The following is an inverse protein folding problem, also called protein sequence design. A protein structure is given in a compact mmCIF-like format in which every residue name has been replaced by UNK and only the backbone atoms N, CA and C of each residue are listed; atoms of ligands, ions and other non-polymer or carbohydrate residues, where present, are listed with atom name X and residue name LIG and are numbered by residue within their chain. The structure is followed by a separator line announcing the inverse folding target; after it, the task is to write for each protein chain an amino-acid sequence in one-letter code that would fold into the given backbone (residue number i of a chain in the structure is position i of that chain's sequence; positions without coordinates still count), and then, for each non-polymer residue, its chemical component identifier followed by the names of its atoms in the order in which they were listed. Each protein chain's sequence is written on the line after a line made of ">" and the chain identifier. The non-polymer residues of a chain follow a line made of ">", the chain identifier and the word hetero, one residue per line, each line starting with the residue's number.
data_IF_051309721017
#
_entry.id   IF_051309721017
#
_cell.length_a   1.000
_cell.length_b   1.000
_cell.length_c   1.000
_cell.angle_alpha   90.00
_cell.angle_beta   90.00
_cell.angle_gamma   90.00
#
_symmetry.space_group_name_H-M   'P 1'
#
loop_
_entity.id
_entity.type
_entity.pdbx_description
1 polymer ?
#
# COMPACT_ATOMS: atom_id res chain seq x y z
N UNK A 1 -32.00 17.05 -26.60
CA UNK A 1 -30.36 17.30 -26.18
C UNK A 1 -29.02 16.03 -26.41
N UNK A 2 -28.55 16.06 -27.43
CA UNK A 2 -27.50 14.95 -27.90
C UNK A 2 -26.84 15.43 -26.77
N UNK A 3 -26.13 14.78 -25.88
CA UNK A 3 -24.97 14.51 -25.10
C UNK A 3 -23.90 14.20 -25.81
N UNK A 4 -23.18 15.57 -26.21
CA UNK A 4 -21.51 14.99 -27.06
C UNK A 4 -21.13 14.18 -25.94
N UNK A 5 -20.72 12.56 -26.45
CA UNK A 5 -19.69 12.15 -25.93
C UNK A 5 -18.33 12.77 -26.06
N UNK A 6 -17.74 13.37 -25.51
CA UNK A 6 -16.41 13.80 -25.43
C UNK A 6 -15.70 13.20 -25.85
N UNK A 7 -15.24 13.06 -27.33
CA UNK A 7 -14.17 12.71 -27.91
C UNK A 7 -13.02 12.24 -27.34
N UNK A 8 -12.24 13.31 -25.97
CA UNK A 8 -11.82 12.65 -25.14
C UNK A 8 -11.54 12.47 -24.39
N UNK A 9 -11.21 11.00 -23.53
CA UNK A 9 -11.43 10.63 -21.71
C UNK A 9 -9.85 11.96 -21.13
N UNK A 10 -10.50 12.07 -20.09
CA UNK A 10 -9.88 13.00 -18.91
C UNK A 10 -9.46 12.43 -18.46
N UNK A 11 -10.52 11.38 -17.76
CA UNK A 11 -9.73 10.54 -15.81
C UNK A 11 -8.32 9.29 -16.73
N UNK A 12 -6.94 10.04 -16.16
CA UNK A 12 -6.22 8.59 -16.65
C UNK A 12 -6.62 7.54 -15.94
N UNK A 13 -6.11 6.63 -16.59
CA UNK A 13 -5.83 4.93 -16.17
C UNK A 13 -4.76 4.76 -15.53
N UNK A 14 -4.66 4.00 -14.13
CA UNK A 14 -3.62 3.16 -14.08
C UNK A 14 -3.66 1.76 -13.69
N UNK A 15 -2.78 1.17 -14.68
CA UNK A 15 -2.90 -0.44 -14.56
C UNK A 15 -1.50 -0.91 -13.86
N UNK A 16 -1.79 -2.08 -12.80
CA UNK A 16 -0.82 -2.45 -12.30
C UNK A 16 -0.13 -3.51 -12.95
N UNK A 17 1.20 -3.85 -13.10
CA UNK A 17 1.67 -4.98 -14.15
C UNK A 17 2.12 -5.91 -13.85
N UNK A 18 2.17 -7.11 -13.57
CA UNK A 18 2.58 -8.30 -13.08
C UNK A 18 2.49 -9.22 -14.19
N UNK A 19 2.52 -10.61 -13.50
CA UNK A 19 2.66 -12.02 -14.00
C UNK A 19 1.95 -12.26 -15.60
N UNK A 20 0.52 -11.59 -15.60
CA UNK A 20 -0.85 -11.96 -16.53
C UNK A 20 -0.67 -10.74 -17.47
N UNK A 21 0.22 -9.60 -17.29
CA UNK A 21 0.19 -8.86 -18.48
C UNK A 21 1.42 -8.07 -18.82
N UNK A 22 2.43 -8.88 -18.74
CA UNK A 22 4.02 -8.25 -18.61
C UNK A 22 4.33 -9.26 -20.16
N UNK A 23 4.00 -9.39 -20.41
CA UNK A 23 4.04 -9.77 -22.02
C UNK A 23 4.29 -8.32 -23.06
N UNK A 24 4.87 -7.98 -23.96
CA UNK A 24 5.05 -7.86 -24.73
C UNK A 24 3.48 -6.85 -25.49
N UNK A 25 3.21 -8.18 -25.94
CA UNK A 25 1.75 -7.74 -26.64
C UNK A 25 0.18 -7.44 -25.96
N UNK A 26 0.90 -8.09 -24.48
CA UNK A 26 -0.38 -7.66 -23.29
C UNK A 26 -0.05 -6.09 -23.30
N UNK A 27 0.77 -5.29 -22.85
CA UNK A 27 1.24 -4.44 -22.78
C UNK A 27 0.69 -3.56 -23.31
N UNK A 28 0.90 -3.61 -25.20
CA UNK A 28 0.70 -2.79 -26.34
C UNK A 28 -1.20 -3.02 -25.81
N UNK A 29 -1.82 -4.30 -25.97
CA UNK A 29 -3.03 -4.07 -25.83
C UNK A 29 -3.39 -3.33 -24.69
N UNK A 30 -3.03 -3.12 -23.40
CA UNK A 30 -2.94 -2.85 -22.58
C UNK A 30 -2.97 -0.93 -22.76
N UNK A 31 -2.14 -0.47 -23.80
CA UNK A 31 -2.21 0.77 -23.65
C UNK A 31 -3.40 1.05 -24.98
N UNK A 32 -3.47 0.13 -25.66
CA UNK A 32 -4.44 0.27 -26.70
C UNK A 32 -6.12 0.58 -26.06
N UNK A 33 -6.41 -0.11 -25.25
CA UNK A 33 -7.35 0.01 -24.49
C UNK A 33 -7.58 0.98 -23.56
N UNK A 34 -6.13 1.91 -23.43
CA UNK A 34 -6.31 3.11 -22.50
C UNK A 34 -5.75 3.10 -21.26
N UNK A 35 -4.62 2.62 -21.05
CA UNK A 35 -3.84 2.63 -19.83
C UNK A 35 -2.75 4.17 -20.07
N UNK A 36 -2.20 5.16 -19.43
CA UNK A 36 -2.09 5.76 -19.31
C UNK A 36 -0.92 6.18 -18.07
N UNK A 37 -0.81 4.96 -17.23
CA UNK A 37 -0.07 4.69 -16.38
C UNK A 37 0.31 3.30 -15.67
N UNK A 38 1.35 2.81 -16.15
CA UNK A 38 1.94 1.64 -15.38
C UNK A 38 2.32 1.60 -13.78
N UNK A 39 1.75 0.96 -13.14
CA UNK A 39 1.89 0.89 -11.80
C UNK A 39 3.04 -0.54 -11.97
N UNK A 40 4.53 -0.34 -11.26
CA UNK A 40 5.28 -1.34 -10.60
C UNK A 40 4.81 -1.82 -9.60
N UNK A 41 4.56 -3.37 -9.07
CA UNK A 41 4.54 -2.85 -7.32
C UNK A 41 5.45 -3.75 -6.55
N UNK A 42 6.42 -2.67 -5.65
CA UNK A 42 7.53 -3.73 -5.36
C UNK A 42 7.09 -4.49 -4.34
N UNK A 43 6.09 -4.88 -3.53
CA UNK A 43 6.12 -5.67 -2.92
C UNK A 43 5.85 -6.88 -3.22
N UNK A 44 6.09 -6.88 -4.16
CA UNK A 44 6.44 -8.32 -4.90
C UNK A 44 7.42 -8.54 -6.36
N UNK A 45 8.21 -10.06 -6.48
CA UNK A 45 9.08 -10.00 -7.94
C UNK A 45 10.18 -9.09 -7.49
N UNK A 46 11.17 -9.53 -8.53
CA UNK A 46 12.66 -9.21 -8.39
C UNK A 46 12.98 -7.85 -8.68
N UNK A 47 14.04 -7.35 -8.54
CA UNK A 47 14.83 -5.94 -9.24
C UNK A 47 14.70 -6.83 -11.06
N UNK A 48 15.07 -7.58 -11.21
CA UNK A 48 14.99 -7.96 -12.60
C UNK A 48 13.88 -8.10 -13.64
N UNK A 49 12.92 -8.58 -12.45
CA UNK A 49 11.61 -8.85 -12.90
C UNK A 49 11.30 -6.85 -13.02
N UNK A 50 11.38 -6.00 -12.50
CA UNK A 50 11.17 -4.80 -12.98
C UNK A 50 11.71 -4.14 -13.87
N UNK A 51 13.10 -4.66 -13.82
CA UNK A 51 14.26 -3.98 -14.83
C UNK A 51 13.16 -4.68 -16.43
N UNK A 52 13.07 -5.29 -16.22
CA UNK A 52 12.05 -6.22 -17.69
C UNK A 52 11.03 -5.45 -17.84
N UNK A 53 10.22 -5.56 -16.70
CA UNK A 53 8.47 -5.00 -17.20
C UNK A 53 9.14 -3.52 -17.80
N UNK A 54 9.61 -2.32 -17.20
CA UNK A 54 10.20 -1.12 -17.26
C UNK A 54 10.54 -1.17 -18.92
N UNK A 55 11.65 -1.95 -19.46
CA UNK A 55 11.49 -1.89 -20.63
C UNK A 55 11.07 -1.87 -21.91
N UNK A 56 9.81 -3.05 -21.43
CA UNK A 56 8.73 -3.74 -22.48
C UNK A 56 7.96 -2.46 -22.41
N UNK A 57 7.74 -1.60 -21.02
CA UNK A 57 6.18 -0.66 -21.17
C UNK A 57 6.84 0.58 -21.81
N UNK A 58 8.48 0.38 -21.75
CA UNK A 58 8.48 1.63 -22.92
C UNK A 58 8.95 1.70 -24.19
N UNK A 59 9.24 0.02 -24.88
CA UNK A 59 9.19 -0.80 -25.58
C UNK A 59 7.98 -0.43 -26.50
N UNK A 60 6.74 -0.75 -25.77
CA UNK A 60 5.33 -0.83 -26.05
C UNK A 60 5.04 0.73 -26.48
N UNK A 61 5.36 1.77 -25.25
CA UNK A 61 4.74 3.14 -25.56
C UNK A 61 5.39 3.82 -26.70
N UNK A 62 6.92 3.59 -27.22
CA UNK A 62 7.46 4.21 -28.24
C UNK A 62 6.81 3.08 -29.73
N UNK A 63 6.85 2.28 -29.76
CA UNK A 63 5.95 1.66 -30.26
C UNK A 63 4.79 2.26 -31.02
N UNK A 64 3.93 2.47 -29.86
CA UNK A 64 2.37 2.55 -30.33
C UNK A 64 2.37 4.87 -30.50
N UNK A 65 3.59 5.13 -30.25
CA UNK A 65 3.63 6.55 -29.83
C UNK A 65 2.90 7.37 -28.81
N UNK A 66 2.49 6.89 -27.86
CA UNK A 66 1.57 7.20 -26.95
C UNK A 66 2.47 7.14 -25.28
N UNK A 67 2.51 8.20 -24.54
CA UNK A 67 3.17 8.72 -23.60
C UNK A 67 2.46 7.40 -22.73
N UNK A 68 3.83 6.61 -21.76
CA UNK A 68 2.81 6.13 -20.75
C UNK A 68 3.91 6.17 -19.48
N UNK A 69 2.86 6.80 -18.16
CA UNK A 69 4.22 7.07 -17.09
C UNK A 69 4.33 5.78 -16.51
N UNK A 70 5.72 5.65 -15.64
CA UNK A 70 5.57 4.27 -14.71
C UNK A 70 5.84 4.86 -13.73
N UNK A 71 5.10 4.59 -12.60
CA UNK A 71 4.89 4.63 -11.25
C UNK A 71 5.05 3.21 -10.15
N UNK A 72 6.63 3.84 -9.48
CA UNK A 72 6.96 2.76 -8.84
C UNK A 72 6.27 2.69 -7.81
N UNK A 73 5.67 1.41 -6.93
CA UNK A 73 5.20 1.36 -5.98
C UNK A 73 5.78 0.59 -4.76
N UNK A 74 6.35 1.63 -3.64
CA UNK A 74 7.08 1.05 -2.53
C UNK A 74 6.60 0.55 -1.56
N UNK A 75 6.92 -0.68 -1.00
CA UNK A 75 6.29 -1.80 -0.20
C UNK A 75 5.72 -0.98 1.46
N UNK A 76 6.67 -0.26 1.51
CA UNK A 76 6.23 0.54 2.80
C UNK A 76 6.74 -0.69 4.20
N UNK A 77 5.92 -0.26 5.37
CA UNK A 77 6.24 -1.14 6.86
C UNK A 77 5.55 -1.72 6.75
N UNK A 78 4.84 -3.33 6.15
CA UNK A 78 4.15 -3.73 6.49
C UNK A 78 4.13 -4.95 7.60
N UNK A 79 3.50 -4.85 8.08
CA UNK A 79 3.99 -6.31 9.13
C UNK A 79 3.17 -7.34 8.84
N UNK A 80 3.29 -8.85 9.47
CA UNK A 80 2.93 -9.68 8.97
C UNK A 80 3.09 -11.12 9.97
N UNK A 81 2.57 -11.76 9.56
CA UNK A 81 2.47 -12.81 10.47
C UNK A 81 3.61 -13.69 10.16
N UNK A 82 4.61 -14.33 11.47
CA UNK A 82 5.47 -15.38 11.07
C UNK A 82 4.70 -16.84 11.07
N UNK A 83 3.51 -17.06 10.58
CA UNK A 83 2.91 -18.47 10.52
C UNK A 83 3.23 -18.86 9.36
N UNK A 84 3.20 -20.12 8.98
CA UNK A 84 3.27 -21.01 8.15
C UNK A 84 2.55 -22.39 8.34
N UNK A 85 2.36 -22.44 6.75
CA UNK A 85 1.07 -23.36 6.63
C UNK A 85 -0.37 -23.67 6.67
N UNK A 86 -1.64 -23.79 6.58
CA UNK A 86 -2.88 -24.11 6.44
C UNK A 86 -2.96 -24.13 7.66
N UNK A 87 -4.13 -23.22 8.84
CA UNK A 87 -4.95 -23.26 9.87
C UNK A 87 -5.67 -22.73 10.03
N UNK A 88 -6.55 -22.48 11.10
CA UNK A 88 -7.82 -22.30 11.17
C UNK A 88 -7.73 -21.27 12.71
N UNK A 89 -8.50 -20.50 13.08
CA UNK A 89 -8.70 -19.57 14.39
C UNK A 89 -9.97 -19.91 14.21
N UNK A 90 -10.97 -20.42 15.42
CA UNK A 90 -12.48 -19.50 15.51
C UNK A 90 -12.27 -18.63 16.64
N UNK A 91 -14.35 -18.30 15.85
CA UNK A 91 -14.91 -17.29 16.88
C UNK A 91 -14.69 -17.43 18.37
N UNK A 92 -14.20 -16.81 20.03
CA UNK A 92 -14.24 -16.66 20.82
C UNK A 92 -13.23 -17.87 21.28
N UNK A 93 -12.29 -18.40 20.53
CA UNK A 93 -10.98 -19.03 20.82
C UNK A 93 -9.90 -17.76 21.47
N UNK A 94 -8.95 -18.28 22.44
CA UNK A 94 -8.10 -17.59 22.55
C UNK A 94 -6.61 -17.93 21.41
N UNK A 95 -6.08 -16.68 21.21
CA UNK A 95 -4.80 -16.86 20.43
C UNK A 95 -3.69 -16.00 20.92
N UNK A 96 -2.48 -16.51 21.10
CA UNK A 96 -1.24 -15.83 21.53
C UNK A 96 -0.49 -15.00 20.63
N UNK A 97 -0.02 -13.70 20.73
CA UNK A 97 0.98 -13.25 19.92
C UNK A 97 2.24 -13.39 20.47
N UNK A 98 3.26 -13.08 19.75
CA UNK A 98 4.71 -13.14 20.22
C UNK A 98 5.24 -12.24 19.00
N UNK A 99 6.35 -11.37 19.13
CA UNK A 99 6.97 -10.89 18.48
C UNK A 99 8.02 -11.95 17.70
N UNK A 100 8.11 -12.05 16.59
CA UNK A 100 9.37 -12.44 15.97
C UNK A 100 8.94 -13.45 14.48
N UNK A 101 9.68 -13.91 13.66
CA UNK A 101 9.57 -14.30 12.40
C UNK A 101 9.08 -15.61 12.12
N UNK A 102 9.05 -16.60 13.56
CA UNK A 102 8.59 -17.96 13.29
C UNK A 102 7.88 -18.11 15.18
N UNK A 103 6.50 -18.71 14.23
CA UNK A 103 5.39 -19.04 15.45
C UNK A 103 6.13 -20.13 16.35
N UNK A 104 4.97 -20.39 17.50
CA UNK A 104 5.15 -21.54 18.22
C UNK A 104 4.01 -22.56 17.97
N UNK A 105 3.71 -23.66 18.28
CA UNK A 105 2.44 -24.48 18.41
C UNK A 105 1.29 -23.74 19.26
N UNK A 106 1.74 -22.57 20.12
CA UNK A 106 0.85 -21.97 20.85
C UNK A 106 0.77 -20.51 20.45
N UNK A 107 1.33 -19.77 20.08
CA UNK A 107 1.62 -18.55 19.51
C UNK A 107 1.84 -18.05 18.06
N UNK A 108 0.96 -17.34 17.46
CA UNK A 108 1.64 -16.78 16.15
C UNK A 108 2.09 -15.40 16.30
N UNK A 109 3.21 -15.95 15.86
CA UNK A 109 4.58 -14.86 15.74
C UNK A 109 3.96 -13.54 14.53
N UNK A 110 4.53 -12.48 14.94
CA UNK A 110 4.32 -11.40 14.56
C UNK A 110 5.36 -10.74 14.03
N UNK A 111 6.02 -10.34 12.99
CA UNK A 111 7.21 -10.15 12.57
C UNK A 111 7.13 -7.99 13.02
N UNK A 112 6.69 -7.81 13.96
CA UNK A 112 7.03 -6.49 14.76
C UNK A 112 7.67 -6.46 15.86
N UNK A 113 8.48 -5.82 15.88
CA UNK A 113 9.42 -5.01 17.33
C UNK A 113 8.83 -4.21 17.94
N UNK A 114 8.23 -4.58 19.18
CA UNK A 114 7.88 -3.58 20.21
C UNK A 114 6.12 -3.59 19.94
N UNK A 115 5.63 -5.17 19.78
CA UNK A 115 4.12 -5.58 19.82
C UNK A 115 3.91 -5.20 21.07
N UNK A 116 4.60 -5.65 22.33
CA UNK A 116 4.06 -5.56 23.06
C UNK A 116 3.84 -4.23 24.34
N UNK A 117 4.75 -3.19 23.41
CA UNK A 117 4.76 -2.14 24.01
C UNK A 117 3.52 -0.64 23.69
N UNK A 118 3.37 -1.26 21.74
CA UNK A 118 2.66 -0.34 21.23
C UNK A 118 0.94 -1.06 21.18
N UNK A 119 0.75 -2.24 21.34
CA UNK A 119 -0.34 -2.53 21.27
C UNK A 119 -1.02 -2.80 22.89
N UNK A 120 -2.47 -1.80 23.49
CA UNK A 120 -3.02 -2.07 24.66
C UNK A 120 -4.28 -2.92 24.84
N UNK A 121 -4.78 -3.64 26.00
CA UNK A 121 -6.39 -4.09 26.38
C UNK A 121 -6.81 -3.20 25.85
N UNK A 122 -8.01 -4.06 24.98
CA UNK A 122 -9.26 -3.43 23.83
C UNK A 122 -8.75 -3.30 22.54
N UNK A 123 -7.87 -3.13 22.25
CA UNK A 123 -7.13 -2.88 21.27
C UNK A 123 -7.50 -4.21 19.88
N UNK A 124 -7.73 -3.57 18.25
CA UNK A 124 -7.98 -4.83 17.94
C UNK A 124 -7.25 -4.54 16.91
N UNK A 125 -6.87 -6.31 16.28
CA UNK A 125 -5.43 -6.56 15.73
C UNK A 125 -6.15 -7.32 14.53
N UNK A 126 -6.18 -7.01 13.56
CA UNK A 126 -6.62 -7.52 12.39
C UNK A 126 -5.48 -8.37 11.15
N UNK A 127 -5.73 -9.88 10.53
CA UNK A 127 -5.24 -10.69 10.02
C UNK A 127 -5.90 -10.57 8.90
N UNK A 128 -5.00 -10.69 7.10
CA UNK A 128 -5.26 -11.14 6.50
C UNK A 128 -6.40 -9.80 5.82
N UNK A 129 -5.94 -8.44 6.00
CA UNK A 129 -7.33 -7.56 5.26
C UNK A 129 -8.45 -7.35 5.61
N UNK A 130 -8.28 -7.81 7.57
CA UNK A 130 -9.94 -8.14 7.93
C UNK A 130 -10.66 -9.00 8.36
N UNK A 131 -9.99 -10.80 7.68
CA UNK A 131 -10.21 -11.90 7.18
C UNK A 131 -10.95 -12.22 9.18
N UNK A 132 -9.34 -11.99 9.71
CA UNK A 132 -9.56 -12.57 11.63
C UNK A 132 -9.45 -11.10 12.19
N UNK A 133 -10.20 -11.26 13.05
CA UNK A 133 -9.94 -9.98 14.10
C UNK A 133 -10.04 -10.80 15.57
N UNK A 134 -9.15 -10.25 15.61
CA UNK A 134 -8.62 -10.42 16.95
C UNK A 134 -9.02 -9.14 18.31
N UNK A 135 -8.98 -9.28 19.69
CA UNK A 135 -9.42 -8.04 20.64
C UNK A 135 -8.09 -8.29 21.66
N UNK A 136 -7.21 -7.57 21.78
CA UNK A 136 -6.04 -8.13 22.97
C UNK A 136 -6.73 -7.96 24.54
N UNK A 137 -6.81 -8.92 24.93
CA UNK A 137 -6.90 -9.11 26.05
C UNK A 137 -6.79 -9.19 27.59
N UNK A 138 -4.99 -9.52 27.04
CA UNK A 138 -4.25 -9.18 28.06
C UNK A 138 -2.56 -8.57 27.97
N UNK A 139 -1.94 -8.13 28.16
CA UNK A 139 -0.63 -7.94 27.77
C UNK A 139 0.68 -8.80 28.79
N UNK A 140 1.18 -9.75 28.37
CA UNK A 140 2.24 -10.61 29.51
C UNK A 140 3.86 -9.84 28.84
N UNK A 141 4.90 -9.84 29.82
CA UNK A 141 6.36 -9.48 28.92
C UNK A 141 6.51 -9.68 27.67
N UNK A 142 6.36 -10.52 27.02
CA UNK A 142 6.48 -11.13 25.47
C UNK A 142 5.68 -11.93 25.04
N UNK A 143 4.50 -11.54 25.58
CA UNK A 143 3.16 -12.39 24.86
C UNK A 143 1.98 -11.11 24.79
N UNK A 144 0.73 -11.34 23.61
CA UNK A 144 -0.51 -10.59 23.67
C UNK A 144 -1.10 -11.43 23.45
N UNK A 145 -2.17 -11.58 24.84
CA UNK A 145 -3.28 -12.54 24.44
C UNK A 145 -4.56 -11.73 24.20
N UNK A 146 -4.96 -12.58 23.22
CA UNK A 146 -6.22 -11.96 22.23
C UNK A 146 -6.95 -13.01 22.13
N UNK A 147 -8.46 -12.45 21.92
CA UNK A 147 -9.74 -13.29 22.01
C UNK A 147 -9.89 -12.92 20.42
N UNK A 148 -10.16 -14.43 19.81
CA UNK A 148 -10.78 -14.30 18.48
C UNK A 148 -12.28 -13.03 18.30
N UNK A 149 -12.64 -12.86 17.45
CA UNK A 149 -13.79 -12.12 17.16
C UNK A 149 -14.63 -12.59 16.02
N UNK A 150 -13.61 -12.42 15.38
CA UNK A 150 -14.38 -13.23 14.06
C UNK A 150 -12.87 -13.94 13.27
N UNK A 151 -13.15 -15.66 13.61
CA UNK A 151 -12.69 -16.51 12.95
C UNK A 151 -12.56 -16.86 11.24
N UNK A 152 -11.05 -17.40 11.05
CA UNK A 152 -11.08 -17.58 9.76
C UNK A 152 -9.75 -18.10 9.71
N UNK A 153 -9.40 -18.69 8.24
CA UNK A 153 -8.25 -19.70 7.95
C UNK A 153 -6.85 -18.96 7.96
N UNK A 154 -6.33 -18.94 8.20
CA UNK A 154 -4.57 -18.67 8.85
C UNK A 154 -3.82 -18.98 7.42
N UNK A 155 -3.51 -18.19 6.56
CA UNK A 155 -2.47 -18.58 5.94
C UNK A 155 -0.75 -17.78 5.69
N UNK A 156 0.19 -18.41 5.18
CA UNK A 156 1.49 -17.91 5.57
C UNK A 156 1.47 -16.53 5.46
N UNK A 157 2.28 -15.87 5.96
CA UNK A 157 3.12 -14.51 6.17
C UNK A 157 1.76 -13.63 5.55
N UNK A 158 0.49 -14.03 6.59
CA UNK A 158 -0.81 -12.81 6.28
C UNK A 158 -0.55 -11.69 6.74
N UNK A 159 -0.83 -10.91 6.17
CA UNK A 159 -0.44 -9.38 6.75
C UNK A 159 -1.65 -8.93 8.26
N UNK A 160 -0.83 -7.97 8.72
CA UNK A 160 -1.10 -7.82 10.38
C UNK A 160 -1.22 -5.95 9.96
N UNK A 161 -2.37 -5.77 10.80
CA UNK A 161 -2.82 -4.22 10.64
C UNK A 161 -2.82 -4.26 12.63
N UNK A 162 -1.88 -3.61 13.61
CA UNK A 162 -1.95 -2.96 14.58
C UNK A 162 -2.32 -1.86 14.37
N UNK A 163 -3.17 -0.98 15.17
CA UNK A 163 -3.82 0.23 15.77
C UNK A 163 -2.53 1.27 15.42
N UNK A 164 -2.40 1.69 14.16
CA UNK A 164 -1.77 2.32 13.82
C UNK A 164 -1.17 3.56 13.93
N UNK A 165 -1.98 4.82 14.75
CA UNK A 165 -1.43 5.51 15.71
C UNK A 165 -0.20 5.13 16.59
N UNK A 166 0.04 3.84 17.08
CA UNK A 166 0.87 3.63 17.67
C UNK A 166 2.42 3.00 17.75
N UNK A 167 2.32 2.24 15.98
CA UNK A 167 3.04 1.66 15.75
C UNK A 167 4.26 2.93 14.95
N UNK A 168 5.47 2.29 15.79
CA UNK A 168 6.62 3.32 15.39
C UNK A 168 7.67 2.70 14.68
N UNK A 169 7.00 2.39 13.27
CA UNK A 169 7.48 1.94 12.02
C UNK A 169 7.92 3.22 11.43
N UNK A 170 9.33 3.44 10.69
CA UNK A 170 9.36 4.33 10.28
C UNK A 170 8.52 4.03 8.93
N UNK A 171 7.87 4.87 7.97
CA UNK A 171 7.48 5.14 6.29
C UNK A 171 8.17 4.64 5.24
N UNK A 172 9.80 4.70 5.31
CA UNK A 172 10.51 3.61 4.60
C UNK A 172 11.48 3.13 5.28
N UNK A 173 11.21 1.87 4.56
CA UNK A 173 12.15 0.51 5.09
C UNK A 173 13.40 0.63 4.67
N UNK A 174 14.64 -0.11 5.08
CA UNK A 174 15.61 -0.67 4.27
C UNK A 174 15.77 -1.60 3.06
N UNK A 175 14.23 -2.40 2.80
CA UNK A 175 13.93 -2.78 1.42
C UNK A 175 13.44 -1.77 0.64
N UNK A 176 12.51 -0.48 0.95
CA UNK A 176 12.12 0.42 0.49
C UNK A 176 13.59 1.49 -0.22
N UNK A 177 14.20 1.44 0.54
CA UNK A 177 15.71 2.39 0.10
C UNK A 177 16.35 1.90 -0.80
N UNK A 178 16.78 0.30 -0.86
CA UNK A 178 17.02 -0.31 -2.35
C UNK A 178 16.62 -0.35 -3.68
N UNK A 179 15.33 -0.55 -3.21
CA UNK A 179 14.04 -1.00 -4.43
C UNK A 179 13.35 0.96 -5.05
N UNK A 180 13.72 1.95 -3.97
CA UNK A 180 14.04 3.35 -4.41
C UNK A 180 15.21 3.41 -5.35
N UNK A 181 16.28 2.97 -5.14
CA UNK A 181 17.45 3.06 -5.97
C UNK A 181 17.20 2.14 -7.62
N UNK A 182 16.73 1.00 -7.45
CA UNK A 182 16.57 0.22 -8.45
C UNK A 182 15.43 1.50 -9.39
N UNK A 183 14.23 2.03 -8.73
CA UNK A 183 13.32 2.74 -9.33
C UNK A 183 14.05 4.11 -10.13
N UNK A 184 14.88 4.36 -9.08
CA UNK A 184 15.37 5.61 -9.63
C UNK A 184 16.54 5.36 -11.57
N UNK A 185 17.50 4.20 -11.29
CA UNK A 185 17.76 3.77 -12.44
C UNK A 185 17.08 3.89 -13.39
N UNK A 186 15.86 2.94 -13.31
CA UNK A 186 14.96 2.78 -14.55
C UNK A 186 14.69 4.00 -14.36
N UNK A 187 14.45 4.71 -13.88
CA UNK A 187 14.08 6.70 -14.64
C UNK A 187 12.77 6.60 -14.24
N UNK A 188 11.82 5.94 -13.61
CA UNK A 188 10.53 6.10 -13.03
C UNK A 188 10.26 7.42 -12.78
N UNK A 189 8.79 7.62 -13.32
CA UNK A 189 7.89 8.64 -13.83
C UNK A 189 7.27 9.82 -12.36
N UNK A 190 7.03 8.09 -11.21
CA UNK A 190 6.72 8.67 -10.32
C UNK A 190 7.44 7.39 -9.68
N UNK A 191 7.20 7.86 -7.82
CA UNK A 191 7.28 6.80 -6.98
C UNK A 191 6.15 6.77 -5.75
N UNK A 192 5.56 6.25 -5.32
CA UNK A 192 4.54 5.97 -4.21
C UNK A 192 4.67 5.63 -3.42
N UNK A 193 4.69 6.47 -2.08
CA UNK A 193 5.07 6.10 -0.66
C UNK A 193 3.88 5.33 0.25
N UNK A 194 4.10 4.21 0.45
CA UNK A 194 3.07 3.64 1.23
C UNK A 194 2.78 3.92 2.34
N UNK A 195 2.11 3.91 3.06
CA UNK A 195 1.91 4.27 4.81
C UNK A 195 2.16 5.18 5.53
N UNK A 196 2.16 6.43 4.42
CA UNK A 196 1.80 7.57 4.91
C UNK A 196 1.34 7.98 6.03
N UNK A 197 1.89 9.08 7.22
CA UNK A 197 1.12 9.39 8.59
C UNK A 197 1.39 10.58 8.32
N UNK A 198 2.46 11.54 7.99
CA UNK A 198 2.63 12.54 7.92
C UNK A 198 3.15 13.22 6.79
N UNK A 199 2.99 15.14 6.78
CA UNK A 199 3.87 15.55 5.68
C UNK A 199 6.15 15.31 5.96
N UNK A 200 6.35 14.57 6.68
CA UNK A 200 7.70 14.36 7.11
C UNK A 200 8.03 12.83 6.63
N UNK A 201 7.11 12.58 6.43
CA UNK A 201 7.31 10.88 5.49
C UNK A 201 7.66 11.46 4.13
N UNK A 202 7.24 12.20 3.43
CA UNK A 202 7.29 12.65 2.18
C UNK A 202 8.74 13.14 2.07
N UNK A 203 8.99 14.21 2.81
CA UNK A 203 10.26 14.94 2.87
C UNK A 203 11.50 13.92 3.00
N UNK A 204 11.08 12.50 4.27
CA UNK A 204 12.42 11.83 4.21
C UNK A 204 12.35 10.88 2.84
N UNK A 205 11.24 11.22 2.18
CA UNK A 205 11.85 10.29 0.85
C UNK A 205 12.56 11.05 -0.13
N UNK A 206 12.18 12.75 -0.43
CA UNK A 206 12.74 13.25 -1.12
C UNK A 206 14.36 13.54 -1.12
N UNK A 207 14.56 13.49 0.37
CA UNK A 207 16.22 13.69 0.87
C UNK A 207 16.39 12.27 0.79
N UNK A 208 16.71 11.34 0.36
CA UNK A 208 16.54 10.12 -0.01
C UNK A 208 16.79 10.31 -1.77
N UNK A 209 15.73 10.76 -2.16
CA UNK A 209 16.11 10.70 -3.92
C UNK A 209 16.90 11.79 -4.14
N UNK A 210 17.24 13.27 -3.18
CA UNK A 210 18.11 14.17 -3.30
C UNK A 210 19.65 13.46 -3.47
N UNK A 211 20.09 12.64 -2.26
CA UNK A 211 20.95 11.95 -2.14
C UNK A 211 21.31 11.03 -3.76
N UNK A 212 20.50 10.52 -4.14
CA UNK A 212 20.59 10.04 -5.70
C UNK A 212 20.93 10.99 -6.94
N UNK A 213 20.82 12.17 -6.48
CA UNK A 213 20.78 13.08 -7.58
C UNK A 213 19.68 12.99 -8.42
N UNK A 214 18.60 12.47 -8.15
CA UNK A 214 17.32 12.81 -8.77
C UNK A 214 15.62 12.94 -8.27
N UNK A 215 15.26 13.57 -8.35
CA UNK A 215 13.78 13.79 -7.50
C UNK A 215 12.90 13.68 -8.73
N UNK A 216 12.53 12.27 -8.37
CA UNK A 216 11.16 12.27 -8.97
C UNK A 216 10.20 12.36 -8.14
N UNK A 217 8.63 13.02 -8.82
CA UNK A 217 7.28 13.19 -8.49
C UNK A 217 6.90 12.01 -7.41
N UNK A 218 6.15 12.01 -6.47
CA UNK A 218 5.87 11.46 -5.06
C UNK A 218 4.38 11.62 -5.23
N UNK A 219 3.85 10.33 -5.24
CA UNK A 219 2.33 10.31 -4.75
C UNK A 219 2.25 9.41 -3.58
N UNK A 220 1.39 10.57 -2.44
CA UNK A 220 1.42 10.11 -1.35
C UNK A 220 0.46 9.14 -1.21
N UNK A 221 0.15 7.30 -0.30
CA UNK A 221 -0.97 6.91 -0.64
C UNK A 221 -1.64 7.09 0.93
N UNK A 222 -2.51 7.31 0.65
CA UNK A 222 -3.37 7.56 2.34
C UNK A 222 -4.19 6.60 2.56
N UNK A 223 -3.53 5.78 3.35
CA UNK A 223 -3.91 4.19 4.03
C UNK A 223 -4.09 4.36 5.47
N UNK A 224 -3.56 5.40 6.07
CA UNK A 224 -4.10 5.13 7.17
C UNK A 224 -4.53 6.30 8.10
N UNK A 225 -5.00 6.27 9.54
CA UNK A 225 -6.31 7.27 9.80
C UNK A 225 -5.32 8.60 10.06
N UNK A 226 -3.69 8.44 10.61
CA UNK A 226 -2.79 9.62 10.95
C UNK A 226 -2.78 10.61 9.43
N UNK A 227 -3.03 9.70 8.27
CA UNK A 227 -2.56 10.76 7.13
C UNK A 227 -4.01 11.03 6.86
N UNK A 228 -4.89 10.88 7.35
CA UNK A 228 -6.64 11.48 7.37
C UNK A 228 -6.50 12.41 8.01
N UNK A 229 -6.05 12.45 9.26
CA UNK A 229 -5.98 13.38 10.60
C UNK A 229 -4.97 14.73 9.85
N UNK A 230 -4.09 14.33 9.12
CA UNK A 230 -3.03 15.35 8.36
C UNK A 230 -3.21 15.86 7.43
N UNK A 231 -4.04 15.44 6.71
CA UNK A 231 -4.88 15.35 5.00
C UNK A 231 -3.74 16.69 4.52
N UNK A 232 -4.49 18.04 5.00
CA UNK A 232 -3.86 19.20 4.11
C UNK A 232 -2.23 19.38 4.24
N UNK A 233 -1.65 18.91 5.23
CA UNK A 233 -0.24 18.97 5.33
C UNK A 233 0.74 17.75 4.27
N UNK A 234 0.21 16.13 4.53
CA UNK A 234 0.25 15.42 3.42
C UNK A 234 -0.03 16.22 1.87
N UNK A 235 -0.74 16.09 1.36
CA UNK A 235 -1.32 16.73 0.36
C UNK A 235 -0.48 17.95 -0.38
N UNK A 236 0.08 18.85 0.55
CA UNK A 236 0.63 20.28 0.47
C UNK A 236 2.11 19.35 0.05
N UNK A 237 2.61 18.31 1.13
CA UNK A 237 3.97 17.86 0.28
C UNK A 237 3.95 17.16 -0.72
N UNK A 238 3.09 16.39 -0.92
CA UNK A 238 3.31 15.75 -1.84
C UNK A 238 2.72 16.08 -3.65
N UNK A 239 3.85 15.55 -4.51
CA UNK A 239 3.38 15.69 -5.44
C UNK A 239 1.46 15.37 -6.45
N UNK A 240 1.62 14.08 -5.92
CA UNK A 240 0.02 13.56 -5.60
C UNK A 240 -0.78 12.78 -4.50
N UNK A 241 -1.98 12.54 -4.74
CA UNK A 241 -1.91 11.44 -3.73
C UNK A 241 -2.80 10.46 -4.19
N UNK A 242 -2.73 9.40 -3.46
CA UNK A 242 -3.74 7.81 -3.84
C UNK A 242 -4.23 7.57 -2.48
N UNK A 243 -5.68 7.70 -2.65
CA UNK A 243 -6.73 6.65 -2.15
C UNK A 243 -6.56 5.61 -2.26
N UNK A 244 -6.13 4.97 -1.15
CA UNK A 244 -6.00 3.53 -1.05
C UNK A 244 -7.03 2.89 -0.45
N UNK A 245 -8.28 2.61 -1.14
CA UNK A 245 -9.49 2.28 -0.15
C UNK A 245 -9.81 1.01 0.57
N UNK A 246 -8.17 0.05 -0.13
CA UNK A 246 -8.09 -1.68 0.99
C UNK A 246 -7.74 -1.55 1.80
N UNK A 247 -6.66 -1.02 2.00
CA UNK A 247 -5.98 -0.37 3.69
C UNK A 247 -6.87 0.37 4.21
N UNK A 248 -7.07 1.93 3.77
CA UNK A 248 -8.51 2.42 4.36
C UNK A 248 -9.66 1.39 4.99
N UNK A 249 -10.14 0.67 4.63
CA UNK A 249 -11.02 -0.05 4.92
C UNK A 249 -10.83 -1.46 6.12
N UNK A 250 -9.76 -1.39 6.22
CA UNK A 250 -9.11 -2.07 6.91
C UNK A 250 -8.92 -1.27 7.98
N UNK A 251 -8.37 -0.05 7.97
CA UNK A 251 -7.60 1.01 9.45
C UNK A 251 -9.04 1.74 9.65
N UNK A 252 -10.11 1.50 9.29
CA UNK A 252 -11.23 2.40 9.72
C UNK A 252 -12.24 1.57 9.15
N UNK A 253 -13.64 2.66 9.58
CA UNK A 253 -14.58 1.43 9.48
C UNK A 253 -15.32 1.63 7.76
N UNK A 254 -15.41 0.63 7.16
CA UNK A 254 -15.75 0.57 5.79
C UNK A 254 -16.74 1.74 5.02
N UNK A 255 -17.59 1.82 5.92
CA UNK A 255 -18.80 2.99 5.67
C UNK A 255 -18.10 4.26 5.79
N UNK A 256 -16.92 4.33 6.31
CA UNK A 256 -16.71 5.56 6.52
C UNK A 256 -15.35 6.23 5.38
N UNK A 257 -15.38 5.12 4.40
CA UNK A 257 -14.26 5.30 2.85
C UNK A 257 -14.53 5.92 2.37
N UNK A 258 -16.46 5.69 1.77
CA UNK A 258 -16.58 6.37 1.00
C UNK A 258 -16.73 8.28 1.21
N UNK A 259 -16.89 8.30 2.82
CA UNK A 259 -16.90 9.69 2.75
C UNK A 259 -15.02 10.38 2.63
N UNK A 260 -14.53 9.93 3.47
CA UNK A 260 -13.01 9.97 3.12
C UNK A 260 -12.36 10.57 1.79
N UNK A 261 -12.91 9.12 0.96
CA UNK A 261 -12.35 9.35 -0.03
C UNK A 261 -13.22 11.01 -0.79
N UNK A 262 -14.42 10.85 -0.65
CA UNK A 262 -14.24 12.75 -1.18
C UNK A 262 -14.07 13.80 -0.55
N UNK A 263 -13.71 13.74 0.76
CA UNK A 263 -12.07 14.64 1.42
C UNK A 263 -11.06 15.10 1.11
N UNK A 264 -10.68 13.61 0.57
CA UNK A 264 -9.38 13.38 0.24
C UNK A 264 -8.95 14.15 -1.05
N UNK A 265 -10.17 13.54 -2.11
CA UNK A 265 -10.33 14.12 -3.73
C UNK A 265 -10.69 15.97 -3.26
N UNK A 266 -11.46 16.25 -2.57
CA UNK A 266 -11.64 17.42 -2.21
C UNK A 266 -10.77 18.53 -1.98
N UNK A 267 -9.81 17.87 -1.21
CA UNK A 267 -8.76 18.40 -0.46
C UNK A 267 -7.45 18.72 -1.71
N UNK A 268 -6.96 17.56 -2.36
CA UNK A 268 -6.33 17.48 -3.41
C UNK A 268 -6.75 18.35 -4.25
N UNK A 269 -7.97 18.80 -4.91
CA UNK A 269 -8.32 19.66 -6.00
C UNK A 269 -7.91 21.33 -5.02
N UNK A 270 -8.04 21.57 -3.95
CA UNK A 270 -8.26 22.53 -3.23
C UNK A 270 -7.18 23.00 -3.38
N UNK A 271 -5.42 22.05 -3.80
CA UNK A 271 -3.95 22.36 -3.81
C UNK A 271 -3.86 21.69 -4.90
N UNK A 272 -4.54 21.80 -5.86
CA UNK A 272 -4.26 21.56 -7.87
C UNK A 272 -3.29 20.29 -7.52
N UNK A 273 -3.59 18.93 -6.57
CA UNK A 273 -2.95 17.86 -6.93
C UNK A 273 -3.87 16.83 -7.49
N UNK A 274 -2.72 16.24 -8.33
CA UNK A 274 -3.80 14.95 -9.16
C UNK A 274 -3.75 14.28 -7.77
N UNK A 275 -4.84 13.00 -8.03
CA UNK A 275 -5.54 12.11 -7.11
C UNK A 275 -5.66 10.73 -7.75
N UNK A 276 -4.74 9.81 -7.16
CA UNK A 276 -5.26 8.34 -7.83
C UNK A 276 -6.56 7.79 -6.65
N UNK A 277 -7.57 7.29 -7.15
CA UNK A 277 -8.77 6.04 -6.51
C UNK A 277 -8.27 5.11 -6.81
N UNK A 278 -7.59 3.80 -5.83
CA UNK A 278 -7.15 2.70 -5.77
C UNK A 278 -7.78 1.97 -5.13
N UNK A 279 -7.55 0.10 -5.63
CA UNK A 279 -8.24 -1.16 -5.23
C UNK A 279 -9.43 -1.20 -5.28
N UNK A 280 -10.18 -2.43 -5.34
CA UNK A 280 -11.53 -2.55 -5.18
C UNK A 280 -12.78 -1.84 -6.28
N UNK A 281 -12.24 -1.30 -7.51
CA UNK A 281 -12.76 -0.95 -8.63
C UNK A 281 -13.16 -1.85 -9.38
N UNK A 282 -12.78 -2.78 -9.78
CA UNK A 282 -13.57 -4.11 -10.94
C UNK A 282 -13.20 -5.23 -10.28
N UNK A 283 -13.58 -5.70 -8.82
CA UNK A 283 -12.86 -6.84 -8.27
C UNK A 283 -13.19 -8.05 -8.51
N UNK A 284 -14.57 -8.33 -9.46
CA UNK A 284 -15.70 -8.98 -10.02
C UNK A 284 -15.29 -10.32 -10.29
#
# INVERSE_FOLDING_TARGET
>A
MLRLVMEVRRAKIVCTIGPAVDSKEKLVRLIESGMDVARLNFSHGTADDHRARAAAIREASQELGKPVAILQDLCGPKIRTGFEGPGSVEAGATVSLIEGSSGTKDAIAIDYQGLTEDVHEGDRILLGDGQIELEVTQIREHRVETRVLHGGNLRSRMGVNLPSKRVRLSAITEKDKRDLEVGLDLGVDFVALSFVRSAEDIKQLQQLMQGHGRLTPIVAKVETPSAVEHLEAVVRAADAVMVARGDLGVELPPEMVPVIQKEIIGTCRRYQRPVIVATEMLQS
#
